data_IF_774644070582
#
_entry.id   IF_774644070582
#
_cell.length_a   1.000
_cell.length_b   1.000
_cell.length_c   1.000
_cell.angle_alpha   90.00
_cell.angle_beta   90.00
_cell.angle_gamma   90.00
#
_symmetry.space_group_name_H-M   'P 1'
#
loop_
_entity.id
_entity.type
_entity.pdbx_description
1 polymer ?
#
# COMPACT_ATOMS: atom_id res chain seq x y z
N UNK A 1 1.30 -9.55 -3.32
CA UNK A 1 1.89 -10.36 -4.72
C UNK A 1 3.04 -10.69 -4.45
N UNK A 2 4.44 -9.67 -3.91
CA UNK A 2 5.68 -10.42 -3.62
C UNK A 2 5.33 -11.72 -3.39
N UNK A 3 4.98 -11.44 -1.66
CA UNK A 3 4.98 -12.73 -0.74
C UNK A 3 4.11 -13.84 -1.90
N UNK A 4 2.96 -13.76 -2.07
CA UNK A 4 2.71 -14.82 -3.04
C UNK A 4 3.63 -15.40 -4.61
N UNK A 5 4.23 -14.65 -4.91
CA UNK A 5 5.43 -14.92 -5.72
C UNK A 5 6.11 -16.05 -4.86
N UNK A 6 6.61 -15.52 -3.61
CA UNK A 6 7.73 -15.92 -2.94
C UNK A 6 7.23 -17.78 -2.60
N UNK A 7 6.28 -17.57 -2.20
CA UNK A 7 5.63 -19.00 -1.46
C UNK A 7 5.06 -19.84 -2.58
N UNK A 8 4.81 -19.33 -4.16
CA UNK A 8 4.79 -20.28 -5.02
C UNK A 8 5.74 -20.73 -5.58
N UNK A 9 7.00 -19.91 -5.07
CA UNK A 9 8.54 -20.43 -5.53
C UNK A 9 9.22 -19.90 -7.08
N UNK A 10 8.03 -19.59 -8.11
CA UNK A 10 8.34 -19.32 -9.31
C UNK A 10 7.90 -17.96 -9.59
N UNK A 11 8.15 -17.03 -10.86
CA UNK A 11 6.83 -16.45 -11.55
C UNK A 11 5.57 -16.75 -11.88
N UNK A 12 4.42 -16.90 -11.53
CA UNK A 12 3.30 -16.94 -12.12
C UNK A 12 2.92 -16.96 -13.85
N UNK A 13 2.31 -17.57 -14.20
CA UNK A 13 1.13 -18.00 -15.32
C UNK A 13 0.56 -16.99 -14.96
N UNK A 14 -0.55 -16.74 -14.29
CA UNK A 14 -2.02 -16.05 -13.98
C UNK A 14 -1.69 -15.50 -12.54
N UNK A 15 -2.94 -14.47 -12.56
CA UNK A 15 -2.84 -13.73 -11.08
C UNK A 15 -4.34 -13.42 -10.86
N UNK A 16 -4.82 -13.52 -9.61
CA UNK A 16 -6.47 -13.09 -9.52
C UNK A 16 -5.97 -12.72 -8.38
N UNK A 17 -6.84 -11.09 -7.84
CA UNK A 17 -6.31 -10.47 -7.13
C UNK A 17 -8.01 -9.63 -6.57
N UNK A 18 -8.75 -10.34 -5.31
CA UNK A 18 -9.70 -9.87 -4.78
C UNK A 18 -9.14 -8.77 -3.92
N UNK A 19 -9.79 -7.76 -4.07
CA UNK A 19 -9.60 -6.34 -3.51
C UNK A 19 -11.52 -5.65 -2.51
N UNK A 20 -11.34 -5.14 -1.71
CA UNK A 20 -12.69 -3.78 -1.45
C UNK A 20 -12.29 -2.95 -2.11
N UNK A 21 -13.72 -2.77 -2.09
CA UNK A 21 -14.14 -1.36 -2.97
C UNK A 21 -13.36 -0.34 -2.84
N UNK A 22 -13.31 -0.43 -1.01
CA UNK A 22 -12.26 0.79 -0.71
C UNK A 22 -10.60 1.07 -1.61
N UNK A 23 -10.14 -0.53 -1.58
CA UNK A 23 -8.80 -0.52 -2.21
C UNK A 23 -9.01 0.04 -3.76
N UNK A 24 -9.96 -0.82 -4.99
CA UNK A 24 -10.35 -0.78 -5.72
C UNK A 24 -10.69 0.97 -6.06
N UNK A 25 -11.48 1.61 -5.35
CA UNK A 25 -11.55 3.41 -5.69
C UNK A 25 -10.57 4.00 -5.62
N UNK A 26 -9.56 3.32 -5.20
CA UNK A 26 -8.16 4.48 -3.91
C UNK A 26 -7.20 4.35 -5.14
N UNK A 27 -6.81 2.99 -5.87
CA UNK A 27 -5.74 2.54 -6.79
C UNK A 27 -5.50 2.63 -7.83
N UNK A 28 -6.93 2.24 -8.34
CA UNK A 28 -7.55 2.35 -9.80
C UNK A 28 -6.42 2.92 -10.85
N UNK A 29 -6.20 4.21 -10.42
CA UNK A 29 -5.47 5.11 -11.24
C UNK A 29 -4.62 5.98 -10.66
N UNK A 30 -3.91 5.06 -9.46
CA UNK A 30 -3.11 5.85 -9.44
C UNK A 30 -0.97 4.95 -10.02
N UNK A 31 -0.46 5.67 -10.04
CA UNK A 31 0.63 5.63 -10.96
C UNK A 31 1.61 4.86 -9.60
N UNK A 32 2.02 3.55 -10.20
CA UNK A 32 2.65 3.09 -9.44
C UNK A 32 4.68 3.35 -9.24
N UNK A 33 5.16 3.24 -8.09
CA UNK A 33 6.33 4.00 -8.24
C UNK A 33 7.34 3.15 -8.52
N UNK A 34 8.48 3.72 -9.44
CA UNK A 34 9.61 2.75 -10.06
C UNK A 34 9.10 1.94 -11.26
N UNK A 35 7.79 2.40 -11.98
CA UNK A 35 7.04 1.21 -13.12
C UNK A 35 7.00 1.77 -14.18
N UNK A 36 7.81 3.15 -14.80
CA UNK A 36 7.92 4.05 -15.42
C UNK A 36 6.35 4.50 -16.00
N UNK A 37 5.81 4.91 -15.07
CA UNK A 37 4.67 5.33 -14.85
C UNK A 37 3.24 4.56 -15.32
N UNK A 38 3.69 3.22 -14.93
CA UNK A 38 2.22 1.90 -15.25
C UNK A 38 1.51 2.43 -13.91
N UNK A 39 0.26 1.94 -14.01
CA UNK A 39 -1.14 2.46 -13.12
C UNK A 39 -1.79 1.31 -13.05
N UNK A 40 -2.48 1.29 -11.70
CA UNK A 40 -3.60 0.92 -11.01
C UNK A 40 -2.90 -0.62 -10.42
N UNK A 41 -3.87 -1.30 -10.03
CA UNK A 41 -3.97 -2.81 -9.79
C UNK A 41 -2.74 -3.57 -10.04
N UNK A 42 -3.41 -3.90 -11.48
CA UNK A 42 -2.66 -5.00 -12.14
C UNK A 42 -1.05 -4.49 -11.92
N UNK A 43 -0.60 -3.20 -12.60
CA UNK A 43 0.90 -3.07 -12.69
C UNK A 43 1.62 -2.70 -11.00
N UNK A 44 0.86 -2.53 -9.77
CA UNK A 44 0.95 -2.78 -8.94
C UNK A 44 1.58 -4.15 -8.52
N UNK A 45 0.80 -5.60 -8.63
CA UNK A 45 0.67 -6.51 -8.74
C UNK A 45 1.83 -7.19 -9.49
N UNK A 46 2.11 -6.74 -10.91
CA UNK A 46 3.02 -7.31 -11.85
C UNK A 46 4.62 -6.90 -11.34
N UNK A 47 4.50 -5.32 -10.84
CA UNK A 47 5.79 -4.94 -9.98
C UNK A 47 6.22 -5.66 -8.42
N UNK A 48 4.90 -5.18 -7.24
CA UNK A 48 5.10 -6.88 -6.61
C UNK A 48 6.01 -8.41 -7.07
N UNK A 49 5.61 -9.12 -7.77
CA UNK A 49 5.87 -10.02 -8.92
C UNK A 49 6.90 -9.94 -9.00
N UNK A 50 7.28 -9.50 -10.12
CA UNK A 50 8.58 -9.45 -10.82
C UNK A 50 9.91 -8.58 -10.03
N UNK A 51 9.68 -7.57 -8.92
CA UNK A 51 11.01 -6.87 -8.93
C UNK A 51 10.62 -6.89 -6.86
N UNK A 52 9.32 -7.25 -6.49
CA UNK A 52 9.10 -6.99 -4.94
C UNK A 52 9.93 -8.00 -4.28
N UNK A 53 10.42 -6.92 -2.80
CA UNK A 53 10.90 -8.03 -2.21
C UNK A 53 9.92 -8.03 -0.75
N UNK A 54 9.30 -9.20 -0.47
CA UNK A 54 8.32 -9.18 0.93
C UNK A 54 8.87 -8.88 1.97
N UNK A 55 9.97 -8.95 2.56
CA UNK A 55 10.95 -8.39 3.69
C UNK A 55 10.78 -6.91 3.91
N UNK A 56 10.36 -6.09 3.09
CA UNK A 56 10.35 -4.66 3.46
C UNK A 56 8.70 -4.30 3.48
N UNK A 57 7.90 -5.15 3.43
CA UNK A 57 6.89 -4.30 3.77
C UNK A 57 6.19 -3.59 2.82
N UNK A 58 6.21 -2.15 3.32
CA UNK A 58 5.58 -1.24 3.05
C UNK A 58 6.72 -0.62 1.43
N UNK A 59 8.05 -1.01 1.72
CA UNK A 59 9.02 -0.82 0.75
C UNK A 59 9.08 -1.78 -0.18
N UNK A 60 8.21 -2.79 -0.52
CA UNK A 60 8.21 -3.51 -1.39
C UNK A 60 9.09 -3.51 -2.72
N UNK A 61 8.96 -2.64 -2.90
CA UNK A 61 9.18 -1.86 -4.58
C UNK A 61 10.24 -0.83 -4.49
N UNK A 62 10.75 -0.62 -3.69
CA UNK A 62 11.66 0.54 -3.37
C UNK A 62 12.82 0.31 -4.17
N UNK A 63 13.51 -0.96 -4.81
CA UNK A 63 14.89 -1.06 -5.06
C UNK A 63 14.82 -1.79 -6.51
N UNK A 64 13.49 -1.20 -6.92
CA UNK A 64 13.33 -1.69 -8.22
C UNK A 64 14.53 -1.11 -9.46
N UNK A 65 15.05 -2.25 -10.58
CA UNK A 65 15.89 -1.42 -11.31
C UNK A 65 15.52 -1.28 -12.54
N UNK A 66 16.19 -0.06 -13.71
CA UNK A 66 15.88 0.03 -14.94
C UNK A 66 15.37 -1.52 -15.60
N UNK A 67 16.00 -2.14 -16.03
CA UNK A 67 15.75 -3.43 -16.09
C UNK A 67 14.78 -4.33 -15.97
N UNK A 68 14.68 -4.45 -14.24
CA UNK A 68 13.25 -4.85 -13.84
C UNK A 68 12.04 -4.38 -14.13
N UNK A 69 12.10 -2.81 -14.59
CA UNK A 69 10.81 -1.92 -14.75
C UNK A 69 10.61 -2.20 -16.40
N UNK A 70 11.24 -3.27 -16.76
CA UNK A 70 11.21 -3.80 -18.43
C UNK A 70 10.60 -4.97 -18.22
N UNK A 71 10.80 -5.55 -17.23
CA UNK A 71 10.58 -6.84 -17.07
C UNK A 71 8.99 -6.54 -16.50
N UNK A 72 8.66 -5.59 -15.58
CA UNK A 72 7.56 -5.57 -14.89
C UNK A 72 6.08 -4.93 -16.15
N UNK A 73 6.76 -3.97 -16.96
CA UNK A 73 5.83 -4.00 -18.28
C UNK A 73 5.72 -5.12 -19.06
N UNK A 74 6.53 -6.11 -19.65
CA UNK A 74 6.50 -7.29 -19.82
C UNK A 74 5.72 -8.61 -19.62
N UNK A 75 5.66 -8.50 -18.19
CA UNK A 75 5.29 -9.37 -17.46
C UNK A 75 3.43 -9.02 -17.19
N UNK A 76 3.36 -8.01 -17.12
CA UNK A 76 2.02 -6.92 -17.41
C UNK A 76 1.26 -7.19 -18.82
N UNK A 77 1.76 -7.20 -19.65
CA UNK A 77 1.75 -7.60 -21.10
C UNK A 77 1.19 -9.52 -21.78
N UNK A 78 2.23 -9.76 -20.70
CA UNK A 78 1.74 -10.95 -21.22
C UNK A 78 1.41 -12.44 -20.23
N UNK A 79 1.23 -12.09 -18.74
CA UNK A 79 0.51 -12.46 -18.11
C UNK A 79 -1.03 -12.25 -17.73
N UNK A 80 -1.94 -13.19 -17.62
CA UNK A 80 -3.77 -12.70 -17.38
C UNK A 80 -3.40 -12.32 -15.97
N UNK A 81 -3.68 -11.28 -15.69
CA UNK A 81 -3.73 -10.28 -13.92
C UNK A 81 -5.56 -9.80 -13.90
N UNK A 82 -6.27 -10.95 -13.62
CA UNK A 82 -7.61 -10.76 -12.80
C UNK A 82 -7.84 -9.61 -11.92
N UNK A 83 -8.75 -8.81 -11.61
CA UNK A 83 -8.87 -7.87 -10.56
C UNK A 83 -10.82 -7.89 -10.29
N UNK A 84 -10.66 -9.05 -8.96
CA UNK A 84 -12.25 -7.93 -8.58
C UNK A 84 -12.46 -7.92 -7.26
N UNK A 85 -13.79 -7.52 -7.34
CA UNK A 85 -14.12 -6.60 -6.15
C UNK A 85 -15.01 -8.13 -4.96
N UNK A 86 -14.21 -8.01 -4.08
CA UNK A 86 -14.78 -8.82 -2.54
C UNK A 86 -15.15 -8.06 -1.70
N UNK A 87 -16.26 -8.71 -0.82
CA UNK A 87 -16.69 -8.05 0.39
C UNK A 87 -16.73 -8.91 1.38
N UNK A 88 -15.53 -8.88 2.05
CA UNK A 88 -15.46 -9.58 3.13
C UNK A 88 -15.66 -8.85 4.59
N UNK A 89 -16.37 -8.07 4.47
CA UNK A 89 -16.90 -7.60 6.17
C UNK A 89 -15.58 -6.26 6.70
N UNK A 90 -14.07 -6.55 5.80
CA UNK A 90 -13.01 -5.75 5.88
C UNK A 90 -13.34 -5.06 5.33
N UNK A 91 -13.04 -3.34 5.78
CA UNK A 91 -12.46 -1.82 4.80
C UNK A 91 -11.50 -2.27 4.11
N UNK A 92 -10.12 -2.67 4.30
CA UNK A 92 -9.18 -3.08 3.75
C UNK A 92 -9.05 -4.56 3.37
N UNK A 93 -8.97 -5.22 2.45
CA UNK A 93 -9.21 -6.83 1.70
C UNK A 93 -8.03 -6.49 0.99
N UNK A 94 -7.07 -7.91 0.86
CA UNK A 94 -6.40 -7.72 -0.44
C UNK A 94 -6.28 -9.77 -0.33
N UNK A 95 -6.41 -9.93 -1.39
CA UNK A 95 -6.72 -11.17 -1.62
C UNK A 95 -5.61 -11.50 -3.03
N UNK A 96 -4.43 -11.97 -3.17
CA UNK A 96 -3.67 -12.04 -4.36
C UNK A 96 -3.65 -14.21 -4.10
N UNK A 97 -4.03 -15.09 -5.23
CA UNK A 97 -3.89 -15.64 -5.85
C UNK A 97 -3.05 -15.83 -7.31
N UNK A 98 -1.87 -16.44 -6.97
CA UNK A 98 -0.82 -17.02 -8.09
C UNK A 98 -0.67 -17.87 -8.21
N UNK A 99 -0.92 -18.33 -10.01
CA UNK A 99 -0.96 -19.91 -10.37
C UNK A 99 0.24 -19.92 -11.36
N UNK A 100 0.83 -21.13 -11.46
CA UNK A 100 1.91 -21.62 -12.06
C UNK A 100 1.53 -22.90 -12.96
N UNK A 101 1.41 -23.69 -13.73
CA UNK A 101 0.98 -24.51 -14.23
C UNK A 101 -0.38 -25.29 -13.47
N UNK A 102 -0.06 -26.90 -12.54
CA UNK A 102 -1.03 -26.82 -11.59
C UNK A 102 -0.45 -26.14 -10.21
N UNK A 103 0.39 -25.48 -9.95
CA UNK A 103 0.86 -24.82 -8.62
C UNK A 103 -0.20 -23.73 -8.43
N UNK A 104 -0.28 -23.56 -7.19
CA UNK A 104 -0.85 -21.86 -6.65
C UNK A 104 -0.52 -21.99 -5.19
N UNK A 105 -0.19 -20.16 -5.07
CA UNK A 105 -0.14 -19.70 -3.50
C UNK A 105 -1.55 -18.65 -3.84
N UNK A 106 -1.77 -18.66 -2.41
CA UNK A 106 -2.80 -17.37 -2.23
C UNK A 106 -1.76 -16.74 -0.85
N UNK A 107 -2.01 -15.40 -1.11
CA UNK A 107 -2.13 -14.57 0.25
C UNK A 107 -3.12 -13.81 0.63
N UNK A 108 -3.36 -13.31 1.29
CA UNK A 108 -4.46 -12.74 2.26
C UNK A 108 -3.74 -11.43 3.37
N UNK A 109 -4.13 -10.26 2.73
CA UNK A 109 -3.70 -9.03 3.76
C UNK A 109 -4.93 -8.30 4.00
N UNK A 110 -5.39 -8.01 5.34
CA UNK A 110 -6.46 -7.62 5.89
C UNK A 110 -6.51 -6.10 7.32
N UNK A 111 -7.24 -5.75 7.06
CA UNK A 111 -7.28 -4.67 8.12
C UNK A 111 -6.05 -3.74 8.50
N UNK A 112 -5.00 -3.86 8.14
CA UNK A 112 -3.43 -3.23 8.15
C UNK A 112 -2.81 -3.48 7.04
N UNK A 113 -1.96 -2.81 6.91
CA UNK A 113 -1.31 -2.98 5.05
C UNK A 113 -0.30 -4.09 5.10
N UNK A 114 0.67 -4.32 6.40
CA UNK A 114 1.60 -5.00 6.65
C UNK A 114 0.54 -6.47 7.59
N UNK A 115 -0.04 -6.56 7.45
CA UNK A 115 -1.10 -7.41 8.27
C UNK A 115 -1.00 -8.90 7.68
N UNK A 116 -0.86 -9.55 7.14
CA UNK A 116 -0.87 -10.96 6.54
C UNK A 116 -1.27 -11.93 7.38
N UNK A 117 -2.87 -11.89 6.79
CA UNK A 117 -3.41 -13.34 7.91
C UNK A 117 -4.09 -14.43 7.45
N UNK A 118 -3.51 -14.64 5.76
CA UNK A 118 -3.86 -15.82 5.20
C UNK A 118 -2.60 -16.43 4.58
N UNK A 119 -1.93 -17.32 3.98
CA UNK A 119 -0.82 -18.01 3.34
C UNK A 119 -1.82 -19.29 3.21
N UNK A 120 -1.93 -19.56 1.85
CA UNK A 120 -1.89 -21.14 1.49
C UNK A 120 -0.82 -21.59 0.12
N UNK A 121 -0.69 -22.52 0.04
CA UNK A 121 0.22 -23.39 -1.00
C UNK A 121 -0.74 -24.85 -1.26
N UNK A 122 -0.95 -24.72 -2.68
CA UNK A 122 -1.52 -26.28 -3.14
C UNK A 122 -2.72 -26.59 -2.03
N UNK A 123 -3.87 -25.66 -1.45
CA UNK A 123 -4.69 -26.14 -0.90
C UNK A 123 -3.85 -26.70 0.81
N UNK A 124 -2.94 -26.06 0.95
CA UNK A 124 -2.42 -26.53 2.38
C UNK A 124 -2.29 -25.09 3.24
N UNK A 125 -2.74 -24.98 4.06
CA UNK A 125 -2.51 -23.45 5.08
C UNK A 125 -1.55 -23.67 5.67
N UNK A 126 -0.53 -22.39 5.84
CA UNK A 126 0.38 -22.05 6.28
C UNK A 126 0.70 -21.41 7.33
N UNK A 127 -0.50 -20.40 7.20
CA UNK A 127 -0.50 -19.41 7.71
C UNK A 127 -2.40 -19.00 7.99
N UNK A 128 -2.75 -19.50 9.17
CA UNK A 128 -4.48 -18.72 9.24
C UNK A 128 -4.44 -18.07 10.98
N UNK A 129 -4.88 -16.62 10.57
CA UNK A 129 -4.54 -15.82 11.57
C UNK A 129 -6.84 -15.32 11.25
N UNK A 130 -7.07 -15.11 12.50
CA UNK A 130 -8.70 -15.02 12.78
C UNK A 130 -8.28 -13.46 12.29
N UNK A 131 -9.18 -12.60 11.49
CA UNK A 131 -9.67 -11.60 11.22
C UNK A 131 -10.85 -10.70 12.02
N UNK A 132 -10.39 -10.51 12.81
CA UNK A 132 -11.39 -9.94 13.69
C UNK A 132 -12.10 -9.04 12.55
N UNK A 133 -13.49 -8.91 13.05
CA UNK A 133 -14.56 -8.37 12.26
C UNK A 133 -14.29 -6.60 12.96
N UNK A 134 -14.55 -5.41 12.50
CA UNK A 134 -14.62 -3.95 12.79
C UNK A 134 -14.40 -4.10 14.58
N UNK A 135 -14.32 -5.24 15.50
CA UNK A 135 -14.08 -4.91 16.72
C UNK A 135 -13.04 -4.18 17.15
N UNK A 136 -13.03 -3.31 18.04
CA UNK A 136 -11.93 -2.31 17.94
C UNK A 136 -11.27 -3.17 19.42
N UNK A 137 -10.95 -4.20 19.38
CA UNK A 137 -9.72 -4.63 20.19
C UNK A 137 -8.86 -5.14 19.20
N UNK A 138 -7.57 -4.54 19.79
CA UNK A 138 -6.54 -4.28 19.96
C UNK A 138 -6.00 -3.05 18.68
N UNK A 139 -7.07 -2.12 18.88
CA UNK A 139 -6.63 -0.21 18.39
C UNK A 139 -6.19 0.36 19.68
N UNK A 140 -5.32 1.21 19.25
CA UNK A 140 -5.60 2.22 20.28
C UNK A 140 -6.71 2.50 21.33
N UNK A 141 -6.39 2.62 22.26
CA UNK A 141 -7.74 2.90 23.11
C UNK A 141 -7.85 4.40 22.96
N UNK A 142 -8.89 4.77 22.22
CA UNK A 142 -9.21 6.25 22.02
C UNK A 142 -10.18 6.97 22.39
N UNK A 143 -10.44 6.38 23.61
CA UNK A 143 -11.65 6.14 24.55
C UNK A 143 -10.74 8.19 25.35
N UNK A 144 -9.65 8.39 25.20
CA UNK A 144 -9.36 9.68 26.08
C UNK A 144 -9.30 10.26 25.08
N UNK A 145 -9.76 10.07 23.84
CA UNK A 145 -9.40 11.25 22.73
C UNK A 145 -11.01 12.34 22.47
N UNK A 146 -10.99 13.19 23.66
CA UNK A 146 -12.11 14.24 24.28
C UNK A 146 -11.29 15.47 23.61
N UNK A 147 -11.99 16.50 23.58
CA UNK A 147 -11.90 17.72 22.97
C UNK A 147 -10.79 18.03 24.42
N UNK A 148 -11.39 18.06 25.85
CA UNK A 148 -10.69 18.61 27.02
C UNK A 148 -9.41 17.72 26.84
N UNK A 149 -9.09 16.37 26.81
CA UNK A 149 -7.84 15.80 26.73
C UNK A 149 -6.97 16.31 25.72
N UNK A 150 -7.13 16.43 24.55
CA UNK A 150 -6.13 17.03 23.42
C UNK A 150 -5.97 18.06 23.93
N UNK A 151 -6.86 19.41 24.04
CA UNK A 151 -6.35 20.85 24.90
C UNK A 151 -5.53 20.41 25.82
N UNK A 152 -5.45 20.02 27.40
CA UNK A 152 -4.55 19.77 27.99
C UNK A 152 -3.07 19.11 27.69
N UNK A 153 -3.82 18.16 26.96
CA UNK A 153 -2.05 17.52 26.32
C UNK A 153 -1.33 18.76 25.58
N UNK A 154 -1.93 19.07 24.31
CA UNK A 154 -1.35 20.60 23.49
C UNK A 154 -0.83 21.32 24.86
N UNK A 155 -0.93 21.91 25.25
CA UNK A 155 -0.99 22.82 26.74
C UNK A 155 0.03 22.36 27.68
N UNK A 156 0.56 21.09 28.21
CA UNK A 156 0.93 20.77 29.36
C UNK A 156 2.45 19.32 28.82
N UNK A 157 2.01 18.83 27.61
CA UNK A 157 2.91 17.83 26.85
C UNK A 157 4.52 18.57 26.59
N UNK A 158 5.82 18.00 27.66
CA UNK A 158 6.82 18.36 26.69
C UNK A 158 7.00 18.25 25.93
N UNK A 159 7.70 19.35 25.10
CA UNK A 159 8.57 19.16 23.63
C UNK A 159 9.19 18.21 23.35
N UNK A 160 9.87 17.74 24.34
CA UNK A 160 11.00 16.16 24.34
C UNK A 160 10.34 15.08 23.57
N UNK A 161 9.50 15.21 24.33
CA UNK A 161 8.12 13.71 24.32
C UNK A 161 7.65 14.17 22.95
N UNK A 162 7.11 14.64 22.20
CA UNK A 162 7.37 15.26 20.54
C UNK A 162 7.97 15.26 19.70
N UNK A 163 9.25 15.19 20.15
CA UNK A 163 10.28 16.13 19.34
C UNK A 163 10.35 15.45 18.27
N UNK A 164 10.66 13.61 18.23
CA UNK A 164 11.16 13.24 17.39
C UNK A 164 10.37 12.83 16.26
N UNK A 165 8.83 12.47 16.65
CA UNK A 165 7.73 12.14 16.04
C UNK A 165 7.01 13.73 15.26
N UNK A 166 7.11 14.79 15.88
CA UNK A 166 6.71 15.64 15.09
C UNK A 166 7.54 16.53 14.09
N UNK A 167 8.59 16.45 14.59
CA UNK A 167 10.02 16.78 14.03
C UNK A 167 10.40 15.76 12.60
N UNK A 168 9.97 14.95 12.58
CA UNK A 168 9.53 13.79 11.43
C UNK A 168 8.92 14.69 10.34
N UNK A 169 7.76 14.56 11.22
CA UNK A 169 6.41 15.29 10.11
C UNK A 169 6.63 16.19 9.82
N UNK A 170 7.01 17.46 9.90
CA UNK A 170 7.04 18.95 9.54
C UNK A 170 8.83 18.36 8.28
N UNK A 171 9.26 18.11 8.94
CA UNK A 171 10.02 17.65 8.13
C UNK A 171 9.95 17.23 6.33
N UNK A 172 9.42 15.92 6.89
CA UNK A 172 9.06 15.32 5.17
C UNK A 172 7.60 16.16 4.90
N UNK A 173 6.59 16.25 5.61
CA UNK A 173 5.74 17.70 5.05
C UNK A 173 6.09 18.05 4.13
N UNK A 174 7.50 19.31 5.09
CA UNK A 174 8.07 20.69 4.01
C UNK A 174 8.55 20.33 3.25
N UNK A 175 9.63 18.81 2.79
CA UNK A 175 10.35 18.55 1.82
C UNK A 175 9.17 18.25 0.66
N UNK A 176 8.22 17.21 0.75
CA UNK A 176 7.38 16.97 -0.04
C UNK A 176 6.59 18.30 -0.66
N UNK A 177 5.93 19.44 0.19
CA UNK A 177 5.66 20.68 -0.05
C UNK A 177 6.25 21.48 -1.10
N UNK A 178 8.01 21.30 -0.40
CA UNK A 178 8.90 22.00 -1.21
C UNK A 178 8.93 21.55 -2.91
N UNK A 179 9.24 19.89 -2.75
CA UNK A 179 9.26 19.96 -4.25
C UNK A 179 7.69 19.56 -4.87
N UNK A 180 6.45 19.61 -4.21
CA UNK A 180 5.41 19.74 -5.14
C UNK A 180 5.22 21.21 -5.56
N UNK A 181 6.18 21.93 -5.10
CA UNK A 181 5.84 23.68 -5.68
C UNK A 181 7.03 23.56 -6.86
N UNK A 182 8.40 22.90 -7.17
CA UNK A 182 9.11 23.25 -8.23
C UNK A 182 8.77 21.90 -9.00
N UNK A 183 8.10 21.20 -9.58
CA UNK A 183 7.30 20.37 -10.43
C UNK A 183 5.89 20.46 -10.96
N UNK A 184 5.41 19.74 -12.09
CA UNK A 184 4.20 20.19 -12.61
C UNK A 184 3.27 18.57 -11.68
N UNK A 185 2.86 18.72 -10.99
CA UNK A 185 2.36 17.23 -10.06
C UNK A 185 0.64 17.50 -9.99
N UNK A 186 0.33 16.87 -10.61
CA UNK A 186 -1.39 16.67 -10.64
C UNK A 186 -1.74 17.89 -11.01
N UNK A 187 -3.22 18.49 -10.54
CA UNK A 187 -3.32 19.96 -10.97
C UNK A 187 -2.95 21.05 -10.93
N UNK A 188 -1.49 20.91 -9.75
CA UNK A 188 -0.55 21.88 -9.50
C UNK A 188 -1.10 23.13 -8.52
N UNK A 189 -1.87 22.76 -7.86
CA UNK A 189 -2.90 23.49 -7.07
C UNK A 189 -2.11 24.49 -6.39
N UNK A 190 -1.34 23.54 -5.52
CA UNK A 190 -0.36 24.67 -4.73
C UNK A 190 0.73 25.34 -5.75
N UNK A 191 1.17 25.73 -6.44
CA UNK A 191 1.69 26.80 -7.54
C UNK A 191 0.60 27.76 -7.85
N UNK A 192 -0.31 27.48 -8.40
CA UNK A 192 -2.08 27.97 -8.96
C UNK A 192 -2.39 29.17 -7.71
N UNK A 193 -2.07 28.70 -6.44
CA UNK A 193 -2.13 29.16 -4.79
C UNK A 193 -1.03 30.27 -4.77
N UNK A 194 -0.01 29.69 -4.72
CA UNK A 194 0.86 30.83 -4.63
C UNK A 194 1.21 31.90 -5.27
N UNK A 195 1.06 31.97 -6.68
CA UNK A 195 1.21 33.13 -7.49
C UNK A 195 -0.04 33.59 -7.62
N UNK A 196 -1.52 33.11 -7.03
CA UNK A 196 -2.63 34.04 -7.04
C UNK A 196 -2.34 34.76 -5.46
N UNK A 197 -2.22 34.64 -4.71
CA UNK A 197 -2.22 34.62 -3.11
C UNK A 197 -0.64 34.88 -2.53
N UNK A 198 0.31 34.14 -3.11
CA UNK A 198 1.66 34.42 -2.43
C UNK A 198 2.43 35.57 -1.77
N UNK A 199 1.47 36.68 -2.53
CA UNK A 199 2.39 38.20 -2.59
C UNK A 199 1.21 38.71 -1.65
N UNK A 200 0.42 38.93 -0.90
CA UNK A 200 -0.63 39.24 0.05
C UNK A 200 0.08 39.01 1.74
#
# INVERSE_FOLDING_TARGET
AAKARDVLGCLPDRVCIGASGSIIKNVKSVIVPNTNHLKGIPAAAAAGIVAGNAEKELEVISEVTEEETKEIAEFLEHTEITVEHINNGCVFDIIVEVFHGEDKAKVRIANYHTNIVRIEKNGEILLNVPVAGESEEGLTDRSLLDMKSIWDFANTVDIEDIREVIGRQIEYNSAIADEGLKGNYGANIGSVLLDTYGND
#
